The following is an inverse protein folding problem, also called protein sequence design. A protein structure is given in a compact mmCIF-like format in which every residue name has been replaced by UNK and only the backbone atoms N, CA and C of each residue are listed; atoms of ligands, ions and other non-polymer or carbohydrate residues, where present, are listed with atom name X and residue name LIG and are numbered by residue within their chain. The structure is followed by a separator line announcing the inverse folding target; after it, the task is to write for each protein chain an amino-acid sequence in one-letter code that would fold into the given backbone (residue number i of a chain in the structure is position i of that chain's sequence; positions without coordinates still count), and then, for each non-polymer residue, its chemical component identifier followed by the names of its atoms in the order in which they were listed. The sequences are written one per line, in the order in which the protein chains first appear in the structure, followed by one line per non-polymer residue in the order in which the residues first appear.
data_IF_774151370751
#
_entry.id   IF_774151370751
#
_cell.length_a   1.000
_cell.length_b   1.000
_cell.length_c   1.000
_cell.angle_alpha   90.00
_cell.angle_beta   90.00
_cell.angle_gamma   90.00
#
_symmetry.space_group_name_H-M   'P 1'
#
loop_
_entity.id
_entity.type
_entity.pdbx_description
1 polymer ?
#
# COMPACT_ATOMS: atom_id res chain seq x y z
N UNK A 1 -14.21 5.88 -11.00
CA UNK A 1 -13.61 5.87 -9.84
C UNK A 1 -13.70 6.65 -9.29
N UNK A 2 -14.13 7.16 -8.09
CA UNK A 2 -14.17 8.83 -7.14
C UNK A 2 -12.67 8.61 -6.39
N UNK A 3 -12.84 7.39 -6.06
CA UNK A 3 -11.45 6.92 -5.04
C UNK A 3 -10.19 7.71 -6.05
N UNK A 4 -9.94 6.97 -6.99
CA UNK A 4 -9.03 7.34 -8.28
C UNK A 4 -8.59 9.23 -7.98
N UNK A 5 -9.62 9.63 -8.24
CA UNK A 5 -9.63 11.22 -8.10
C UNK A 5 -8.99 11.51 -6.79
N UNK A 6 -9.87 11.11 -6.10
CA UNK A 6 -9.29 11.18 -4.58
C UNK A 6 -7.96 11.16 -4.55
N UNK A 7 -7.32 9.98 -4.54
CA UNK A 7 -5.98 9.80 -4.57
C UNK A 7 -4.89 10.22 -5.21
N UNK A 8 -5.39 10.56 -6.48
CA UNK A 8 -4.34 11.19 -7.14
C UNK A 8 -4.27 12.83 -7.09
N UNK A 9 -5.30 13.34 -6.30
CA UNK A 9 -4.87 15.00 -6.20
C UNK A 9 -3.91 14.58 -4.56
N UNK A 10 -4.31 13.93 -3.74
CA UNK A 10 -3.78 13.61 -2.56
C UNK A 10 -2.18 13.52 -2.54
N UNK A 11 -2.10 12.20 -3.67
CA UNK A 11 -0.56 11.99 -4.09
C UNK A 11 0.43 13.41 -4.91
N UNK A 12 -0.40 13.84 -5.98
CA UNK A 12 0.31 15.39 -6.16
C UNK A 12 0.31 15.92 -5.41
N UNK A 13 -0.46 16.87 -4.54
CA UNK A 13 0.06 17.54 -3.20
C UNK A 13 1.13 16.77 -2.55
N UNK A 14 1.30 16.00 -1.99
CA UNK A 14 2.33 15.44 -1.10
C UNK A 14 3.72 15.28 -1.90
N UNK A 15 3.81 15.15 -3.12
CA UNK A 15 5.00 15.29 -3.78
C UNK A 15 4.80 16.97 -3.97
N UNK A 16 4.18 18.00 -3.79
CA UNK A 16 4.32 19.61 -4.29
C UNK A 16 4.02 19.64 -6.07
N UNK A 17 3.67 18.56 -6.45
CA UNK A 17 2.73 19.09 -7.54
C UNK A 17 1.50 20.13 -7.51
N UNK A 18 1.82 21.33 -8.20
CA UNK A 18 0.57 22.38 -8.53
C UNK A 18 -0.80 21.48 -9.51
N UNK A 19 -2.01 22.24 -8.75
CA UNK A 19 -3.06 21.39 -9.02
C UNK A 19 -4.00 22.69 -9.68
N UNK A 20 -4.19 23.40 -10.69
CA UNK A 20 -5.18 24.43 -11.17
C UNK A 20 -6.04 23.67 -12.02
N UNK A 21 -7.73 23.72 -11.48
CA UNK A 21 -8.75 23.05 -11.86
C UNK A 21 -9.16 24.40 -13.33
N UNK A 22 -9.27 23.68 -14.24
CA UNK A 22 -10.09 24.40 -15.68
C UNK A 22 -11.18 24.65 -15.79
N UNK A 23 -12.14 24.36 -15.03
CA UNK A 23 -13.13 23.45 -15.43
C UNK A 23 -13.62 22.06 -16.24
N UNK A 24 -14.68 21.81 -16.61
CA UNK A 24 -14.58 21.10 -17.81
C UNK A 24 -13.99 19.20 -17.07
N UNK A 25 -14.01 19.02 -15.86
CA UNK A 25 -13.06 18.20 -15.67
C UNK A 25 -11.63 18.21 -15.99
N UNK A 26 -11.26 19.05 -16.09
CA UNK A 26 -9.76 19.34 -16.44
C UNK A 26 -8.79 19.89 -15.39
N UNK A 27 -7.61 18.88 -15.10
CA UNK A 27 -6.37 19.80 -14.10
C UNK A 27 -5.63 20.26 -15.23
N UNK A 28 -4.77 21.16 -14.59
CA UNK A 28 -3.14 21.45 -15.33
C UNK A 28 -2.47 21.10 -14.02
N UNK A 29 -1.22 20.08 -14.27
CA UNK A 29 -0.26 19.63 -13.44
C UNK A 29 0.70 20.42 -13.95
N UNK A 30 1.53 21.26 -12.77
CA UNK A 30 2.50 22.01 -12.93
C UNK A 30 3.99 21.66 -12.14
N UNK A 31 5.23 21.60 -11.99
CA UNK A 31 6.15 21.35 -11.46
C UNK A 31 6.11 22.62 -10.32
N UNK A 32 6.80 22.51 -8.86
CA UNK A 32 6.72 23.39 -8.02
C UNK A 32 8.22 23.69 -7.57
N UNK A 33 8.48 24.50 -7.08
CA UNK A 33 10.10 24.58 -6.03
C UNK A 33 9.86 23.63 -4.97
N UNK A 34 8.63 23.85 -4.38
CA UNK A 34 8.82 22.50 -2.75
C UNK A 34 8.30 20.86 -3.08
N UNK A 35 8.60 20.52 -4.43
CA UNK A 35 8.62 19.34 -4.83
C UNK A 35 9.34 18.56 -4.50
N UNK A 36 8.89 17.41 -3.77
CA UNK A 36 9.70 16.41 -2.94
C UNK A 36 10.92 15.32 -3.70
N UNK A 37 11.26 15.61 -5.08
CA UNK A 37 11.85 15.13 -6.37
C UNK A 37 12.14 16.58 -7.05
N UNK A 38 13.52 16.87 -7.67
CA UNK A 38 13.95 17.70 -8.67
C UNK A 38 13.19 17.44 -9.62
N UNK A 39 12.88 16.24 -10.30
CA UNK A 39 12.06 15.81 -11.43
C UNK A 39 10.97 14.65 -11.38
N UNK A 40 9.93 14.94 -11.64
CA UNK A 40 9.17 13.74 -11.50
C UNK A 40 8.90 12.93 -12.77
N UNK A 41 8.72 11.97 -12.96
CA UNK A 41 8.84 10.77 -14.15
C UNK A 41 7.45 11.00 -14.85
N UNK A 42 7.35 11.57 -15.88
CA UNK A 42 6.23 11.48 -16.70
C UNK A 42 5.15 13.09 -16.76
N UNK A 43 5.90 13.75 -15.61
CA UNK A 43 5.75 15.50 -15.07
C UNK A 43 6.72 16.14 -16.55
N UNK A 44 5.90 16.72 -17.59
CA UNK A 44 7.03 17.92 -18.24
C UNK A 44 7.42 18.84 -17.49
N UNK A 45 8.08 19.66 -17.91
CA UNK A 45 8.69 21.10 -17.46
C UNK A 45 7.68 22.16 -17.78
N UNK A 46 6.85 22.21 -18.47
CA UNK A 46 5.82 23.14 -19.08
C UNK A 46 4.67 22.75 -18.30
N UNK A 47 4.31 21.49 -17.62
CA UNK A 47 3.43 20.99 -16.94
C UNK A 47 2.17 20.07 -18.09
N UNK A 48 1.51 19.30 -17.90
CA UNK A 48 0.30 18.68 -18.43
C UNK A 48 -1.34 19.19 -18.19
N UNK A 49 -2.07 19.01 -19.20
CA UNK A 49 -3.39 18.82 -18.52
C UNK A 49 -3.69 17.50 -18.93
N UNK A 50 -4.37 16.92 -17.50
CA UNK A 50 -5.13 15.65 -17.14
C UNK A 50 -6.72 15.87 -17.09
N UNK A 51 -7.09 14.77 -16.98
CA UNK A 51 -8.79 14.42 -17.15
C UNK A 51 -8.93 12.92 -16.55
N UNK A 52 -9.91 12.72 -15.81
CA UNK A 52 -10.46 11.36 -14.93
C UNK A 52 -11.41 10.50 -16.15
N UNK A 53 -12.18 11.52 -17.02
CA UNK A 53 -12.92 11.43 -17.58
C UNK A 53 -12.90 10.64 -19.02
N UNK A 54 -13.18 9.78 -19.83
CA UNK A 54 -12.60 9.15 -20.79
C UNK A 54 -13.44 9.82 -22.07
N UNK A 55 -14.47 9.99 -21.99
CA UNK A 55 -15.15 11.06 -22.94
C UNK A 55 -14.55 12.58 -23.03
N UNK A 56 -14.11 13.23 -22.15
CA UNK A 56 -13.36 14.36 -22.40
C UNK A 56 -12.08 13.69 -23.01
N UNK A 57 -11.34 12.82 -22.57
CA UNK A 57 -10.13 12.56 -23.43
C UNK A 57 -10.40 12.33 -24.97
N UNK A 58 -11.34 11.80 -25.16
CA UNK A 58 -11.43 11.17 -26.76
C UNK A 58 -11.92 12.60 -27.19
N UNK A 59 -12.35 13.54 -26.90
CA UNK A 59 -12.57 14.65 -27.02
C UNK A 59 -11.52 15.86 -27.29
N UNK A 60 -10.01 15.67 -26.59
CA UNK A 60 -9.11 16.22 -26.37
C UNK A 60 -7.78 15.54 -26.13
N UNK A 61 -7.30 15.47 -26.74
CA UNK A 61 -5.96 14.35 -27.63
C UNK A 61 -4.84 15.47 -26.72
N UNK A 62 -5.02 16.15 -26.00
CA UNK A 62 -3.70 17.73 -25.21
C UNK A 62 -4.19 16.98 -23.52
N UNK A 63 -5.10 16.13 -23.32
CA UNK A 63 -5.04 15.88 -21.67
C UNK A 63 -4.76 14.11 -21.68
N UNK A 64 -4.05 14.33 -20.72
CA UNK A 64 -3.91 12.60 -20.63
C UNK A 64 -5.00 11.84 -19.39
N UNK A 65 -5.49 10.97 -20.18
CA UNK A 65 -6.35 10.16 -19.54
C UNK A 65 -5.98 9.65 -18.11
N UNK A 66 -6.46 9.86 -17.09
CA UNK A 66 -5.76 9.29 -15.66
C UNK A 66 -6.78 7.79 -15.26
N UNK A 67 -5.46 6.87 -14.83
CA UNK A 67 -6.10 5.18 -14.73
C UNK A 67 -5.35 5.05 -13.60
N UNK A 68 -5.52 3.50 -12.91
CA UNK A 68 -4.44 3.51 -12.03
C UNK A 68 -2.84 2.80 -12.55
N UNK A 69 -3.64 3.13 -13.98
CA UNK A 69 -2.24 2.03 -15.01
C UNK A 69 -1.38 3.31 -15.27
N UNK A 70 -1.78 4.56 -15.12
CA UNK A 70 -1.23 5.59 -15.82
C UNK A 70 0.27 6.07 -14.98
N UNK A 71 1.16 6.44 -16.22
CA UNK A 71 2.44 6.33 -15.55
C UNK A 71 2.73 7.39 -14.24
N UNK A 72 2.24 8.61 -14.55
CA UNK A 72 1.88 9.58 -12.87
C UNK A 72 1.66 8.74 -12.21
N UNK A 73 0.79 7.85 -11.73
CA UNK A 73 0.32 7.54 -10.65
C UNK A 73 1.32 6.34 -9.93
N UNK A 74 1.38 5.23 -10.88
CA UNK A 74 2.73 4.59 -10.71
C UNK A 74 3.85 4.64 -10.10
N UNK A 75 4.30 5.54 -11.31
CA UNK A 75 5.59 6.61 -10.16
C UNK A 75 5.35 7.20 -9.26
N UNK A 76 4.54 7.91 -8.97
CA UNK A 76 4.33 8.70 -7.64
C UNK A 76 4.35 7.52 -6.77
N UNK A 77 3.23 6.16 -7.10
CA UNK A 77 2.88 5.28 -5.84
C UNK A 77 4.37 4.96 -5.71
N UNK A 78 5.51 4.80 -6.67
CA UNK A 78 6.74 4.16 -6.09
C UNK A 78 7.69 4.90 -5.32
N UNK A 79 7.55 6.29 -5.59
CA UNK A 79 8.03 7.07 -4.80
C UNK A 79 7.49 7.04 -3.55
N UNK A 80 6.58 7.06 -3.32
CA UNK A 80 6.39 6.90 -1.71
C UNK A 80 6.53 5.78 -1.13
N UNK A 81 6.33 4.73 -2.04
CA UNK A 81 6.42 3.06 -0.99
C UNK A 81 7.69 2.74 -0.88
N UNK A 82 8.92 3.11 -2.10
CA UNK A 82 10.31 3.09 -1.93
C UNK A 82 11.22 3.65 -1.01
N UNK A 83 10.19 4.87 -0.83
CA UNK A 83 10.71 5.69 0.35
C UNK A 83 10.77 5.44 1.93
N UNK A 84 11.77 6.20 2.78
CA UNK A 84 11.63 6.06 3.64
C UNK A 84 10.48 7.33 4.80
N UNK A 85 10.22 7.82 3.69
CA UNK A 85 9.61 9.25 4.37
C UNK A 85 8.48 8.95 4.98
N UNK A 86 7.60 9.36 6.29
CA UNK A 86 6.63 9.02 7.21
C UNK A 86 6.70 7.84 7.85
N UNK A 87 7.40 6.92 7.42
CA UNK A 87 7.61 5.16 8.16
C UNK A 87 7.19 5.55 9.47
N UNK A 88 7.18 6.70 10.20
CA UNK A 88 7.35 7.19 11.32
C UNK A 88 6.95 8.49 12.21
N UNK A 89 5.99 8.30 13.11
CA UNK A 89 5.50 9.41 13.20
C UNK A 89 4.63 9.11 14.83
N UNK A 90 4.44 10.53 15.71
CA UNK A 90 3.84 10.59 16.88
C UNK A 90 2.45 11.60 16.65
N UNK A 91 1.40 11.20 17.07
CA UNK A 91 0.32 11.65 17.16
C UNK A 91 -0.44 11.74 18.41
N UNK A 92 -1.47 12.41 19.04
CA UNK A 92 -2.13 12.79 20.19
C UNK A 92 -3.43 12.33 19.60
N UNK A 93 -3.68 11.60 20.78
CA UNK A 93 -5.64 11.29 20.99
C UNK A 93 -6.25 12.23 22.01
N UNK A 94 -6.84 13.13 21.49
CA UNK A 94 -7.97 14.03 22.68
C UNK A 94 -8.98 13.34 23.21
N UNK A 95 -8.83 12.83 23.81
CA UNK A 95 -9.94 11.43 24.32
C UNK A 95 -10.12 11.35 26.40
N UNK A 96 -11.51 12.45 26.70
CA UNK A 96 -11.44 12.36 27.89
C UNK A 96 -11.80 10.93 28.79
N UNK A 97 -12.86 10.01 27.59
CA UNK A 97 -13.32 8.94 28.34
C UNK A 97 -12.29 7.87 28.33
N UNK A 98 -10.75 8.03 27.98
CA UNK A 98 -9.14 7.14 28.16
C UNK A 98 -8.54 7.87 29.24
N UNK A 99 -7.56 6.90 29.98
CA UNK A 99 -6.80 7.37 30.83
C UNK A 99 -5.65 7.99 30.52
N UNK A 100 -5.15 9.42 31.10
CA UNK A 100 -4.28 10.29 30.35
C UNK A 100 -2.68 9.15 30.27
N UNK A 101 -2.26 9.83 29.34
CA UNK A 101 -1.17 9.06 29.00
C UNK A 101 -1.33 7.49 28.91
N UNK A 102 -2.37 6.63 28.45
CA UNK A 102 -2.80 5.54 27.52
C UNK A 102 -1.71 5.49 26.28
N UNK A 103 -0.83 4.41 25.74
CA UNK A 103 0.30 4.34 24.94
C UNK A 103 -0.80 3.51 23.91
N UNK A 104 -1.16 3.52 22.89
CA UNK A 104 -1.65 2.87 21.66
C UNK A 104 -0.49 2.91 20.49
N UNK A 105 -0.66 1.76 19.89
CA UNK A 105 1.34 1.62 18.85
C UNK A 105 0.36 1.14 17.84
N UNK A 106 0.07 2.03 16.66
CA UNK A 106 -0.30 1.80 14.93
C UNK A 106 0.87 0.83 14.64
N UNK A 107 0.47 -0.26 13.75
CA UNK A 107 1.70 -0.96 13.00
C UNK A 107 1.22 -1.03 12.00
N UNK A 108 1.83 -0.53 10.67
CA UNK A 108 1.76 -1.49 9.34
C UNK A 108 2.87 -1.87 9.12
N UNK A 109 2.23 -3.37 8.79
CA UNK A 109 3.11 -4.24 8.72
C UNK A 109 2.77 -4.45 7.39
N UNK A 110 3.86 -5.07 5.88
CA UNK A 110 3.67 -5.47 4.64
C UNK A 110 4.06 -6.96 4.61
N UNK A 111 3.42 -7.73 4.03
CA UNK A 111 3.60 -9.10 3.46
C UNK A 111 3.70 -9.00 2.33
N UNK A 112 4.81 -9.65 1.71
CA UNK A 112 5.30 -9.84 0.35
C UNK A 112 6.06 -10.80 0.19
N UNK A 113 6.75 -11.30 -1.25
CA UNK A 113 7.27 -12.42 -1.42
C UNK A 113 8.40 -11.87 -2.71
N UNK A 114 9.70 -11.77 -1.96
CA UNK A 114 10.97 -11.74 -3.13
C UNK A 114 10.84 -12.81 -4.54
N UNK A 115 10.50 -12.03 -5.61
CA UNK A 115 10.02 -13.41 -7.03
C UNK A 115 10.28 -12.15 -8.03
N UNK A 116 11.48 -12.92 -9.18
CA UNK A 116 11.02 -12.45 -10.46
C UNK A 116 9.88 -12.01 -10.92
N UNK A 117 9.65 -10.70 -11.57
CA UNK A 117 8.33 -10.11 -12.05
C UNK A 117 7.45 -10.96 -13.12
N UNK A 118 8.47 -11.98 -13.78
CA UNK A 118 7.76 -13.31 -14.59
C UNK A 118 6.68 -14.01 -14.13
N UNK A 119 6.87 -14.54 -12.71
CA UNK A 119 6.03 -14.89 -11.98
C UNK A 119 5.02 -14.44 -11.76
N UNK A 120 4.67 -13.27 -11.99
CA UNK A 120 3.49 -11.97 -11.56
C UNK A 120 2.94 -12.91 -10.43
N UNK A 121 3.72 -12.97 -9.04
CA UNK A 121 2.93 -13.02 -7.32
C UNK A 121 2.10 -12.20 -7.02
N UNK A 122 2.24 -11.11 -7.62
CA UNK A 122 1.18 -9.40 -7.78
C UNK A 122 -0.58 -10.22 -7.87
N UNK A 123 -0.29 -10.97 -8.86
CA UNK A 123 -1.87 -11.87 -8.96
C UNK A 123 -2.22 -12.60 -7.70
N UNK A 124 -2.29 -13.06 -6.45
CA UNK A 124 -2.04 -13.81 -5.36
C UNK A 124 -1.84 -13.19 -4.77
N UNK A 125 -0.43 -12.49 -4.31
CA UNK A 125 -0.03 -11.89 -3.28
C UNK A 125 0.88 -10.42 -3.07
N UNK A 126 0.30 -9.74 -4.01
CA UNK A 126 0.65 -8.10 -4.32
C UNK A 126 1.19 -7.66 -2.73
N UNK A 127 2.53 -6.86 -2.78
CA UNK A 127 2.41 -6.34 -0.86
C UNK A 127 1.67 -6.02 -0.03
N UNK A 128 0.99 -6.40 0.60
CA UNK A 128 -0.58 -6.48 1.37
C UNK A 128 -0.27 -5.95 2.66
N UNK A 129 -0.49 -4.63 2.68
CA UNK A 129 -0.48 -4.08 4.41
C UNK A 129 -1.50 -4.74 5.33
N UNK A 130 -0.89 -5.19 6.34
CA UNK A 130 -1.56 -5.77 7.79
C UNK A 130 -1.23 -4.46 8.50
N UNK A 131 -2.94 -4.04 9.00
CA UNK A 131 -2.34 -3.10 10.24
C UNK A 131 -2.94 -3.68 11.46
N UNK A 132 -2.22 -3.29 12.10
CA UNK A 132 -2.22 -3.24 14.03
C UNK A 132 -2.69 -2.45 14.61
N UNK A 133 -3.27 -2.51 15.43
CA UNK A 133 -3.38 -1.01 16.68
C UNK A 133 -3.39 -1.91 17.95
N UNK A 134 -2.04 -1.87 18.43
CA UNK A 134 -1.81 -2.77 19.75
C UNK A 134 -2.10 -1.64 20.99
N UNK A 135 -2.50 -2.13 21.87
CA UNK A 135 -2.84 -1.43 23.36
C UNK A 135 -1.23 -1.88 24.17
N UNK A 136 -0.94 -1.34 25.87
CA UNK A 136 -0.20 -1.94 26.46
C UNK A 136 0.05 -2.83 26.83
N UNK A 137 -1.00 -3.96 26.34
CA UNK A 137 -0.83 -5.17 26.74
C UNK A 137 -0.86 -6.00 25.62
N UNK A 138 -0.06 -5.32 24.43
CA UNK A 138 -0.58 -6.56 22.94
C UNK A 138 -1.76 -6.82 22.50
N UNK A 139 -2.81 -5.66 23.15
CA UNK A 139 -4.17 -6.35 22.59
C UNK A 139 -4.35 -5.93 21.14
N UNK A 140 -4.21 -5.94 19.93
CA UNK A 140 -4.86 -5.60 18.63
C UNK A 140 -6.20 -5.57 18.50
N UNK A 141 -6.64 -3.77 18.43
CA UNK A 141 -8.00 -3.35 18.15
C UNK A 141 -8.06 -2.75 16.82
N UNK A 142 -7.27 -3.29 15.64
CA UNK A 142 -7.16 -2.50 14.59
C UNK A 142 -8.59 -3.62 13.69
N UNK A 143 -9.59 -4.34 14.93
CA UNK A 143 -10.50 -4.98 13.67
C UNK A 143 -11.62 -3.95 14.38
N UNK A 144 -11.78 -3.46 15.52
CA UNK A 144 -12.35 -2.39 15.67
C UNK A 144 -12.74 -1.19 15.24
N UNK A 145 -11.59 -0.34 15.07
CA UNK A 145 -11.13 0.69 14.69
C UNK A 145 -10.49 0.93 13.53
N UNK A 146 -11.41 1.48 12.77
CA UNK A 146 -11.44 1.78 11.69
C UNK A 146 -10.13 3.00 10.92
N UNK A 147 -9.59 2.82 9.99
CA UNK A 147 -8.19 4.13 10.21
C UNK A 147 -8.93 5.35 9.64
N UNK A 148 -9.68 5.82 8.93
CA UNK A 148 -9.56 7.07 8.33
C UNK A 148 -10.25 7.64 9.58
N UNK A 149 -11.33 6.98 10.16
CA UNK A 149 -11.85 7.65 11.10
C UNK A 149 -11.52 8.00 12.84
N UNK A 150 -10.62 6.56 12.97
CA UNK A 150 -9.23 7.31 14.11
C UNK A 150 -8.46 8.02 13.17
N UNK A 151 -7.42 8.59 12.26
CA UNK A 151 -6.88 8.95 11.75
C UNK A 151 -7.34 10.70 12.17
N UNK A 152 -8.59 11.22 11.51
CA UNK A 152 -9.18 12.20 11.76
C UNK A 152 -9.05 13.04 12.94
N UNK A 153 -9.21 11.90 14.14
CA UNK A 153 -9.38 12.23 15.30
C UNK A 153 -8.21 12.83 16.34
N UNK A 154 -6.47 12.15 15.30
CA UNK A 154 -5.65 12.60 15.85
C UNK A 154 -5.17 13.98 15.64
N UNK A 155 -4.22 14.21 16.52
CA UNK A 155 -3.32 15.50 16.22
C UNK A 155 -2.43 15.62 16.38
N UNK A 156 -1.26 16.46 15.30
CA UNK A 156 0.44 16.13 15.60
C UNK A 156 0.71 16.31 16.77
N UNK A 157 2.09 16.18 16.78
CA UNK A 157 2.98 17.23 18.12
C UNK A 157 3.62 17.69 17.87
N UNK A 158 4.43 19.17 17.98
CA UNK A 158 5.82 19.70 18.07
C UNK A 158 6.78 18.40 18.31
N UNK A 159 7.38 18.92 17.64
CA UNK A 159 8.73 18.28 17.54
C UNK A 159 9.46 17.90 18.87
N UNK A 160 9.76 19.31 20.05
CA UNK A 160 10.25 18.55 20.84
C UNK A 160 9.63 18.16 22.08
N UNK A 161 8.14 18.41 22.35
CA UNK A 161 7.41 17.59 23.16
C UNK A 161 7.51 15.93 22.91
N UNK A 162 7.25 16.23 21.14
CA UNK A 162 7.08 14.00 20.60
C UNK A 162 8.33 13.82 20.91
N UNK A 163 9.84 14.23 20.80
CA UNK A 163 10.89 13.46 21.31
C UNK A 163 11.07 13.13 22.75
N UNK A 164 10.71 14.04 23.44
CA UNK A 164 11.04 13.79 25.40
C UNK A 164 9.79 12.50 25.06
N UNK A 165 8.21 12.50 24.41
CA UNK A 165 7.17 11.63 24.80
C UNK A 165 7.81 9.93 24.70
N UNK A 166 8.78 10.18 22.91
CA UNK A 166 9.22 8.78 22.81
C UNK A 166 10.13 8.00 23.57
N UNK A 167 11.12 9.22 23.92
CA UNK A 167 12.16 8.62 25.11
C UNK A 167 11.56 8.15 26.08
N UNK A 168 10.95 8.95 26.97
CA UNK A 168 10.23 8.53 27.96
C UNK A 168 9.58 6.86 28.18
N UNK A 169 9.00 6.58 26.77
CA UNK A 169 7.73 5.25 26.35
C UNK A 169 8.71 4.37 25.77
N UNK A 170 10.07 4.45 25.53
CA UNK A 170 10.82 3.86 24.59
C UNK A 170 10.67 2.22 25.06
N UNK A 171 10.87 2.13 26.03
CA UNK A 171 10.88 0.63 26.49
C UNK A 171 9.72 0.12 26.47
N UNK A 172 8.49 0.94 26.37
CA UNK A 172 7.10 0.38 27.07
C UNK A 172 6.88 -0.09 25.24
N UNK A 173 6.85 0.93 24.44
CA UNK A 173 6.87 0.87 22.51
C UNK A 173 7.83 -0.09 22.33
N UNK A 174 9.15 -0.85 22.87
CA UNK A 174 10.04 -2.16 22.64
C UNK A 174 8.99 -3.27 22.79
N UNK A 175 8.80 -3.35 24.00
CA UNK A 175 7.53 -4.44 24.73
C UNK A 175 6.29 -4.45 24.00
N UNK A 176 5.40 -3.65 23.50
CA UNK A 176 4.40 -3.87 22.67
C UNK A 176 4.98 -4.12 21.36
N UNK A 177 5.80 -3.55 20.78
CA UNK A 177 6.51 -4.40 19.28
C UNK A 177 6.78 -5.85 19.92
N UNK A 178 7.62 -6.52 20.34
CA UNK A 178 7.65 -8.10 20.56
C UNK A 178 5.88 -8.92 20.99
N UNK A 179 5.25 -8.29 21.49
CA UNK A 179 4.18 -8.55 21.79
C UNK A 179 3.29 -9.15 20.45
N UNK A 180 3.54 -8.03 19.65
CA UNK A 180 2.72 -7.88 18.38
C UNK A 180 3.55 -9.56 17.46
N UNK A 181 4.86 -9.47 17.66
CA UNK A 181 5.10 -10.24 16.83
C UNK A 181 4.13 -11.58 16.46
N UNK A 182 4.15 -12.55 17.36
CA UNK A 182 3.20 -13.50 17.18
C UNK A 182 2.07 -13.20 16.74
N UNK A 183 1.62 -11.75 16.47
CA UNK A 183 0.18 -11.59 15.76
C UNK A 183 -0.04 -11.57 14.47
N UNK A 184 0.96 -10.47 14.18
CA UNK A 184 1.40 -10.64 12.62
C UNK A 184 2.28 -11.74 12.04
N UNK A 185 2.54 -12.74 12.59
CA UNK A 185 3.00 -13.97 11.94
C UNK A 185 1.83 -14.85 11.70
N UNK A 186 0.70 -14.98 12.56
CA UNK A 186 -0.34 -15.73 12.52
C UNK A 186 -0.89 -14.68 11.48
N UNK A 187 -1.55 -13.77 11.62
CA UNK A 187 -1.93 -12.84 10.53
C UNK A 187 -1.37 -13.09 8.84
N UNK A 188 -0.09 -12.85 8.81
CA UNK A 188 0.51 -13.25 7.39
C UNK A 188 0.65 -14.42 6.94
N UNK A 189 0.98 -15.48 7.79
CA UNK A 189 0.29 -17.69 7.55
C UNK A 189 -0.63 -17.49 6.97
N UNK A 190 -1.81 -16.88 7.20
CA UNK A 190 -3.34 -16.57 6.96
C UNK A 190 -3.49 -15.97 5.21
N UNK A 191 -2.74 -15.53 5.20
CA UNK A 191 -2.63 -14.34 3.62
C UNK A 191 -2.14 -15.14 2.90
N UNK A 192 -1.02 -15.31 3.43
CA UNK A 192 0.66 -16.94 2.57
C UNK A 192 -0.18 -17.90 2.28
N UNK A 193 -1.17 -18.64 3.10
CA UNK A 193 -2.25 -19.76 2.77
C UNK A 193 -3.26 -19.66 1.98
N UNK A 194 -3.83 -18.67 1.98
CA UNK A 194 -4.87 -17.96 1.01
C UNK A 194 -4.33 -17.90 0.01
N UNK A 195 -3.47 -16.99 -0.49
CA UNK A 195 -2.77 -16.67 -1.69
C UNK A 195 -2.41 -17.95 -2.12
N UNK A 196 -1.72 -19.18 -1.58
CA UNK A 196 -1.28 -20.60 -1.86
C UNK A 196 -2.38 -20.77 -2.65
N UNK A 197 -3.57 -21.48 -2.22
CA UNK A 197 -4.62 -21.92 -2.60
C UNK A 197 -5.16 -21.51 -3.25
N UNK A 198 -5.25 -20.16 -3.25
CA UNK A 198 -5.73 -19.18 -4.70
C UNK A 198 -5.03 -19.58 -6.21
N UNK A 199 -3.60 -19.57 -6.01
CA UNK A 199 -2.63 -19.69 -7.03
C UNK A 199 -2.32 -20.96 -7.42
N UNK A 200 -2.97 -21.96 -6.97
CA UNK A 200 -2.72 -23.72 -7.12
C UNK A 200 -4.29 -24.15 -7.78
N UNK A 201 -4.92 -23.34 -7.14
CA UNK A 201 -6.61 -23.76 -7.86
C UNK A 201 -6.86 -22.64 -9.60
N UNK A 202 -6.08 -21.52 -9.54
CA UNK A 202 -6.55 -21.17 -10.64
C UNK A 202 -5.23 -21.61 -11.75
N UNK A 203 -3.85 -21.88 -11.15
CA UNK A 203 -2.97 -22.56 -12.38
C UNK A 203 -2.76 -24.09 -12.39
N UNK A 204 -3.87 -24.74 -11.93
CA UNK A 204 -4.51 -26.50 -12.16
C UNK A 204 -5.65 -25.99 -13.11
N UNK A 205 -6.60 -24.86 -13.27
CA UNK A 205 -7.44 -24.74 -13.98
C UNK A 205 -7.09 -24.37 -15.31
N UNK A 206 -6.25 -23.59 -14.96
CA UNK A 206 -5.19 -23.35 -16.36
C UNK A 206 -5.13 -24.73 -17.14
N UNK A 207 -4.03 -25.60 -16.33
CA UNK A 207 -3.28 -26.31 -17.07
C UNK A 207 -4.36 -27.44 -17.37
N UNK A 208 -5.08 -27.95 -16.74
CA UNK A 208 -6.38 -28.80 -17.18
C UNK A 208 -7.62 -28.09 -18.06
N UNK A 209 -7.21 -26.83 -18.60
CA UNK A 209 -7.58 -26.52 -19.61
C UNK A 209 -6.88 -26.53 -21.08
N UNK A 210 -5.54 -26.53 -20.91
CA UNK A 210 -4.89 -26.69 -22.02
C UNK A 210 -4.83 -27.68 -21.88
N UNK A 211 -4.59 -29.03 -20.80
CA UNK A 211 -4.62 -30.33 -21.45
C UNK A 211 -6.07 -31.04 -22.16
N UNK A 212 -6.86 -30.28 -21.46
CA UNK A 212 -8.45 -30.69 -22.15
C UNK A 212 -8.37 -30.24 -23.73
N UNK A 213 -7.75 -28.90 -24.46
CA UNK A 213 -7.30 -28.19 -25.53
C UNK A 213 -6.31 -28.83 -26.34
N UNK A 214 -5.36 -29.65 -26.18
CA UNK A 214 -4.70 -30.29 -26.32
C UNK A 214 -5.12 -31.62 -27.05
N UNK A 215 -6.10 -32.25 -26.38
CA UNK A 215 -6.68 -33.32 -26.61
C UNK A 215 -7.15 -33.53 -28.04
N UNK A 216 -7.90 -31.82 -28.65
CA UNK A 216 -8.69 -31.63 -29.55
C UNK A 216 -8.07 -30.75 -30.92
N UNK A 217 -6.42 -29.88 -30.00
CA UNK A 217 -5.98 -29.13 -31.08
C UNK A 217 -4.46 -29.34 -30.86
N UNK A 218 -4.05 -30.05 -32.28
CA UNK A 218 -2.32 -30.45 -32.11
C UNK A 218 -1.57 -29.20 -32.27
N UNK A 219 -1.86 -27.53 -32.29
CA UNK A 219 -1.38 -26.44 -32.25
C UNK A 219 -0.67 -26.35 -30.86
N UNK A 220 -1.22 -27.38 -29.57
CA UNK A 220 -0.43 -26.71 -28.45
C UNK A 220 0.70 -27.34 -28.17
N UNK A 221 1.54 -27.06 -27.86
CA UNK A 221 2.34 -27.87 -27.93
C UNK A 221 3.03 -28.37 -26.06
N UNK A 222 4.01 -29.50 -26.38
CA UNK A 222 4.23 -29.89 -24.74
C UNK A 222 4.90 -29.14 -24.04
N UNK A 223 5.85 -27.90 -24.63
CA UNK A 223 6.72 -26.65 -23.70
C UNK A 223 5.93 -25.69 -23.18
N UNK A 224 4.45 -25.50 -23.67
CA UNK A 224 3.45 -24.80 -23.08
C UNK A 224 2.82 -25.47 -21.97
N UNK A 225 2.45 -26.78 -21.72
CA UNK A 225 2.19 -27.59 -20.44
C UNK A 225 3.00 -27.97 -19.71
N UNK A 226 4.44 -27.82 -19.86
CA UNK A 226 5.85 -27.76 -18.81
C UNK A 226 6.25 -26.51 -18.35
N UNK A 227 5.88 -25.43 -19.21
CA UNK A 227 5.98 -23.77 -18.72
C UNK A 227 4.79 -23.61 -17.66
N UNK A 228 3.72 -24.14 -17.48
CA UNK A 228 2.90 -23.62 -16.90
C UNK A 228 2.60 -24.67 -15.16
N UNK A 229 3.14 -26.12 -15.61
CA UNK A 229 3.54 -26.84 -14.44
C UNK A 229 4.46 -26.40 -13.94
N UNK A 230 5.96 -25.94 -14.78
CA UNK A 230 7.13 -25.14 -13.86
C UNK A 230 6.83 -23.59 -13.33
N UNK A 231 5.92 -22.82 -13.57
CA UNK A 231 6.02 -21.25 -12.84
C UNK A 231 4.61 -22.20 -11.87
N UNK A 232 3.97 -22.81 -12.06
CA UNK A 232 2.75 -22.98 -10.82
C UNK A 232 3.58 -23.81 -9.93
N UNK A 233 4.55 -24.49 -10.28
CA UNK A 233 5.84 -24.98 -9.03
C UNK A 233 6.67 -23.39 -8.57
N UNK A 234 7.23 -23.03 -9.38
CA UNK A 234 8.08 -21.51 -9.04
C UNK A 234 7.26 -20.72 -8.19
N UNK A 235 5.88 -20.48 -8.45
CA UNK A 235 5.03 -19.63 -7.75
C UNK A 235 4.69 -19.88 -6.07
N UNK A 236 4.75 -21.43 -5.79
CA UNK A 236 4.39 -22.16 -4.65
C UNK A 236 5.48 -21.86 -3.76
N UNK A 237 6.79 -22.49 -4.75
CA UNK A 237 7.85 -22.18 -3.47
C UNK A 237 7.90 -20.90 -3.37
N UNK A 238 7.92 -19.82 -4.38
CA UNK A 238 8.13 -18.60 -3.95
C UNK A 238 7.25 -18.15 -3.13
N UNK A 239 5.57 -18.15 -2.97
CA UNK A 239 4.92 -17.92 -1.94
C UNK A 239 5.22 -18.90 -0.29
N UNK A 240 6.05 -19.58 -0.59
CA UNK A 240 6.37 -20.64 1.00
C UNK A 240 7.07 -19.70 1.77
N UNK A 241 8.05 -19.01 0.92
CA UNK A 241 9.10 -18.17 1.27
C UNK A 241 8.63 -16.49 1.54
N UNK A 242 7.12 -16.39 1.54
CA UNK A 242 7.11 -14.87 1.85
C UNK A 242 7.23 -14.94 2.99
N UNK A 243 7.19 -13.68 3.06
CA UNK A 243 7.89 -12.78 4.16
C UNK A 243 6.51 -11.69 4.98
N UNK A 244 6.89 -11.20 6.07
CA UNK A 244 6.66 -9.32 6.06
C UNK A 244 7.61 -9.00 7.25
N UNK A 245 7.42 -7.67 6.96
CA UNK A 245 8.29 -6.53 7.58
C UNK A 245 7.47 -5.71 8.40
N UNK A 246 7.87 -4.66 9.26
CA UNK A 246 7.33 -3.11 9.57
C UNK A 246 7.83 -2.28 8.40
N UNK A 247 6.51 -1.64 8.06
CA UNK A 247 6.74 -0.63 7.35
C UNK A 247 6.46 0.78 7.72
N UNK A 248 5.72 0.55 9.02
CA UNK A 248 5.31 2.27 9.17
C UNK A 248 4.88 2.07 10.41
N UNK A 249 4.89 2.82 11.18
CA UNK A 249 4.90 2.89 13.18
C UNK A 249 4.51 4.34 13.59
N UNK A 250 2.94 4.38 13.96
CA UNK A 250 2.74 5.68 14.61
C UNK A 250 2.59 5.37 16.40
N UNK A 251 3.32 6.28 17.09
CA UNK A 251 2.99 6.42 18.39
C UNK A 251 1.91 7.07 18.60
N UNK A 252 0.77 6.68 19.29
CA UNK A 252 -0.16 7.15 20.05
C UNK A 252 -0.25 7.56 21.26
N UNK A 253 -0.42 8.98 21.82
CA UNK A 253 -0.43 9.22 23.38
C UNK A 253 -1.69 9.73 23.91
N UNK A 254 -2.50 9.58 24.50
CA UNK A 254 -3.87 9.81 24.82
C UNK A 254 -3.41 10.94 26.03
N UNK A 255 -4.21 12.38 25.72
CA UNK A 255 -4.15 13.40 26.64
C UNK A 255 -5.76 13.80 26.45
N UNK A 256 -6.43 14.69 27.40
CA UNK A 256 -7.29 15.41 27.71
C UNK A 256 -7.34 16.65 27.16
N UNK A 257 -5.96 17.17 26.99
CA UNK A 257 -5.96 18.92 26.08
C UNK A 257 -5.92 18.66 24.77
#
# INVERSE_FOLDING_TARGET
DTSLIAFSMNLFNIVGINQDDRGENLIVLTPSDHMLVPDFPGLPEDGCTITFERDVALSREDAQFITWEHPLIINGLDLILSGDTSSSTISLLKNKALPVGTLLLELIYVVEAQAPKHLQLNRFLPPTPVRMLLDKNGNNLAGQVEFESFNRQLSAVNRHTGSKLVNAVQQDVHAILQQGEGQVAKAAQALIDAARKEADDKLKAELSRLEALRAVNPNIRDDELAAIESNRQQVMDALAQAGWRLDALRLIVVTHQ
#
